data_IF_769973992712
#
_entry.id   IF_769973992712
#
_cell.length_a   1.000
_cell.length_b   1.000
_cell.length_c   1.000
_cell.angle_alpha   90.00
_cell.angle_beta   90.00
_cell.angle_gamma   90.00
#
_symmetry.space_group_name_H-M   'P 1'
#
loop_
_entity.id
_entity.type
_entity.pdbx_description
1 polymer ?
#
# COMPACT_ATOMS: atom_id res chain seq x y z
N UNK A 1 12.52 -2.79 30.93
CA UNK A 1 12.28 -2.81 29.10
C UNK A 1 12.32 -4.18 28.25
N UNK A 2 11.57 -4.36 27.89
CA UNK A 2 11.51 -5.90 27.13
C UNK A 2 12.14 -4.85 25.78
N UNK A 3 12.97 -5.64 24.86
CA UNK A 3 13.15 -5.53 23.85
C UNK A 3 12.26 -5.78 23.10
N UNK A 4 12.08 -5.08 22.33
CA UNK A 4 10.58 -5.08 20.96
C UNK A 4 11.40 -6.38 20.07
N UNK A 5 11.24 -7.11 20.33
CA UNK A 5 11.71 -8.18 19.43
C UNK A 5 10.81 -9.11 18.71
N UNK A 6 10.22 -8.37 17.67
CA UNK A 6 9.00 -8.17 16.77
C UNK A 6 9.02 -7.74 15.37
N UNK A 7 10.14 -8.13 14.54
CA UNK A 7 10.36 -8.76 13.64
C UNK A 7 10.16 -10.19 13.07
N UNK A 8 8.66 -10.48 13.86
CA UNK A 8 8.33 -12.38 13.71
C UNK A 8 8.52 -12.05 12.06
N UNK A 9 9.62 -13.13 11.93
CA UNK A 9 9.87 -13.88 10.30
C UNK A 9 8.29 -13.39 9.52
N UNK A 10 8.29 -12.17 8.77
CA UNK A 10 6.90 -11.87 7.70
C UNK A 10 7.33 -13.61 6.75
N UNK A 11 5.92 -13.74 6.67
CA UNK A 11 6.49 -15.35 6.21
C UNK A 11 5.02 -15.76 4.93
N UNK A 12 4.01 -14.47 5.30
CA UNK A 12 3.14 -14.17 3.75
C UNK A 12 3.70 -13.07 3.25
N UNK A 13 3.32 -13.22 2.05
CA UNK A 13 2.99 -12.05 1.04
C UNK A 13 2.01 -10.98 1.37
N UNK A 14 2.61 -9.57 0.69
CA UNK A 14 0.63 -8.76 1.22
C UNK A 14 -0.31 -9.52 0.56
N UNK A 15 -0.35 -10.18 -0.42
CA UNK A 15 -0.90 -10.49 -1.16
C UNK A 15 -2.09 -11.82 -0.71
N UNK A 16 -1.09 -13.01 0.00
CA UNK A 16 -1.03 -14.35 0.53
C UNK A 16 -1.95 -13.59 2.37
N UNK A 17 -1.62 -12.58 2.81
CA UNK A 17 -2.10 -11.94 4.10
C UNK A 17 -3.13 -11.41 3.88
N UNK A 18 -3.66 -10.86 2.89
CA UNK A 18 -5.22 -10.14 2.66
C UNK A 18 -5.88 -11.51 2.01
N UNK A 19 -5.70 -12.19 1.30
CA UNK A 19 -6.69 -13.58 1.47
C UNK A 19 -6.63 -14.40 1.77
N UNK A 20 -6.01 -14.56 2.95
CA UNK A 20 -5.74 -15.88 4.95
C UNK A 20 -7.08 -14.77 5.30
N UNK A 21 -6.93 -13.05 5.83
CA UNK A 21 -7.95 -12.61 6.27
C UNK A 21 -9.29 -13.14 5.67
N UNK A 22 -9.63 -12.59 4.28
CA UNK A 22 -11.04 -12.59 3.58
C UNK A 22 -11.41 -14.41 3.83
N UNK A 23 -10.38 -15.08 4.22
CA UNK A 23 -10.79 -16.38 3.95
C UNK A 23 -10.79 -17.17 5.57
N UNK A 24 -11.23 -15.65 6.35
CA UNK A 24 -11.29 -15.84 7.83
C UNK A 24 -10.14 -16.58 8.73
N UNK A 25 -9.26 -16.96 8.12
CA UNK A 25 -7.99 -17.02 8.63
C UNK A 25 -6.81 -16.80 9.10
N UNK A 26 -5.99 -16.89 10.01
CA UNK A 26 -4.95 -16.29 11.17
C UNK A 26 -4.10 -15.77 10.05
N UNK A 27 -3.65 -14.26 9.97
CA UNK A 27 -2.28 -13.75 9.05
C UNK A 27 -1.44 -13.96 9.75
N UNK A 28 -0.04 -13.92 9.35
CA UNK A 28 1.12 -14.04 10.31
C UNK A 28 1.19 -12.57 10.54
N UNK A 29 0.56 -11.34 10.02
CA UNK A 29 0.18 -10.26 11.37
C UNK A 29 -1.23 -9.84 10.20
N UNK A 30 -1.71 -8.66 10.93
CA UNK A 30 -2.59 -7.79 10.27
C UNK A 30 -2.53 -7.10 9.21
N UNK A 31 -3.09 -7.50 8.23
CA UNK A 31 -2.95 -6.74 6.56
C UNK A 31 -3.27 -5.39 7.19
N UNK A 32 -2.32 -4.37 5.94
CA UNK A 32 -2.90 -2.92 6.31
C UNK A 32 -3.33 -2.76 4.75
N UNK A 33 -4.10 -2.32 4.09
CA UNK A 33 -4.53 -1.75 3.22
C UNK A 33 -5.47 -0.73 2.87
N UNK A 34 -3.95 0.50 2.28
CA UNK A 34 -4.42 2.11 2.53
C UNK A 34 -5.47 2.50 1.49
N UNK A 35 -6.60 3.21 1.74
CA UNK A 35 -7.52 3.56 0.97
C UNK A 35 -7.97 5.03 0.61
N UNK A 36 -6.90 5.40 -0.07
CA UNK A 36 -6.49 7.08 -0.45
C UNK A 36 -7.50 7.45 -2.11
N UNK A 37 -8.40 6.84 -2.18
CA UNK A 37 -9.24 6.82 -3.27
C UNK A 37 -9.36 8.81 -3.87
N UNK A 38 -9.44 9.17 -3.04
CA UNK A 38 -9.64 10.65 -2.97
C UNK A 38 -8.47 11.41 -2.99
N UNK A 39 -7.73 11.10 -2.14
CA UNK A 39 -6.02 11.55 -2.32
C UNK A 39 -5.59 11.69 -3.52
N UNK A 40 -6.02 10.44 -4.55
CA UNK A 40 -4.83 10.09 -5.58
C UNK A 40 -5.50 10.71 -6.56
N UNK A 41 -7.23 11.06 -6.64
CA UNK A 41 -8.02 11.45 -7.61
C UNK A 41 -7.51 13.16 -7.87
N UNK A 42 -6.99 13.58 -6.14
CA UNK A 42 -6.77 15.13 -6.07
C UNK A 42 -5.23 15.22 -6.64
N UNK A 43 -4.09 13.90 -6.39
CA UNK A 43 -2.89 14.38 -6.72
C UNK A 43 -2.61 14.19 -8.51
N UNK A 44 -3.63 13.83 -9.20
CA UNK A 44 -3.63 13.22 -10.15
C UNK A 44 -4.61 14.16 -11.07
N UNK A 45 -4.96 15.18 -10.64
CA UNK A 45 -5.98 16.12 -11.16
C UNK A 45 -7.74 15.74 -11.62
N UNK A 46 -7.68 14.58 -11.41
CA UNK A 46 -9.59 13.52 -11.75
C UNK A 46 -10.06 14.50 -10.71
N UNK A 47 -11.46 14.56 -11.62
CA UNK A 47 -12.28 14.20 -10.40
C UNK A 47 -12.58 12.71 -9.94
N UNK A 48 -13.48 13.25 -8.72
CA UNK A 48 -13.52 11.57 -7.19
C UNK A 48 -14.80 10.79 -8.76
N UNK A 49 -15.21 11.41 -9.64
CA UNK A 49 -16.18 10.04 -10.29
C UNK A 49 -15.18 9.58 -11.84
N UNK A 50 -14.36 10.42 -12.29
CA UNK A 50 -13.51 9.97 -13.04
C UNK A 50 -12.22 8.51 -12.54
N UNK A 51 -12.40 8.91 -11.58
CA UNK A 51 -11.39 8.11 -10.26
C UNK A 51 -12.27 7.08 -9.98
N UNK A 52 -13.45 6.40 -9.66
CA UNK A 52 -14.15 5.78 -9.72
C UNK A 52 -14.91 5.27 -10.78
N UNK A 53 -15.25 5.74 -11.85
CA UNK A 53 -15.51 5.12 -13.35
C UNK A 53 -15.23 4.95 -14.32
N UNK A 54 -13.94 5.68 -14.27
CA UNK A 54 -13.25 5.60 -15.90
C UNK A 54 -12.01 4.45 -14.75
N UNK A 55 -12.10 3.13 -15.00
CA UNK A 55 -11.29 1.85 -14.68
C UNK A 55 -9.92 2.68 -15.15
N UNK A 56 -9.43 2.52 -16.49
CA UNK A 56 -8.58 2.98 -16.62
C UNK A 56 -7.81 3.64 -16.30
N UNK A 57 -8.23 5.13 -16.60
CA UNK A 57 -7.84 6.30 -15.80
C UNK A 57 -7.04 6.45 -14.45
N UNK A 58 -8.29 5.17 -13.15
CA UNK A 58 -7.94 4.66 -11.93
C UNK A 58 -6.47 4.03 -12.04
N UNK A 59 -6.35 3.29 -12.21
CA UNK A 59 -5.51 2.09 -12.66
C UNK A 59 -4.14 2.69 -12.97
N UNK A 60 -3.90 3.97 -14.12
CA UNK A 60 -3.25 4.76 -14.25
C UNK A 60 -2.43 5.61 -13.00
N UNK A 61 -3.55 6.49 -12.68
CA UNK A 61 -4.00 7.53 -11.49
C UNK A 61 -3.07 7.02 -10.37
N UNK A 62 -3.60 5.56 -9.99
CA UNK A 62 -2.55 4.72 -8.91
C UNK A 62 -1.45 4.42 -8.80
N UNK A 63 -1.13 3.99 -10.47
CA UNK A 63 -0.02 3.85 -10.44
C UNK A 63 1.43 4.78 -10.33
N UNK A 64 0.69 5.68 -10.90
CA UNK A 64 1.36 7.72 -10.64
C UNK A 64 1.90 7.33 -9.34
N UNK A 65 0.69 7.45 -8.64
CA UNK A 65 0.93 8.07 -7.02
C UNK A 65 2.07 6.57 -6.03
N UNK A 66 1.26 5.15 -6.25
CA UNK A 66 2.19 4.70 -5.67
C UNK A 66 4.03 4.75 -6.54
N UNK A 67 3.87 4.98 -7.26
CA UNK A 67 5.15 4.71 -7.80
C UNK A 67 5.92 5.96 -7.67
N UNK A 68 5.55 7.33 -7.27
CA UNK A 68 6.09 7.89 -6.52
C UNK A 68 6.56 8.12 -5.09
N UNK A 69 5.98 7.31 -4.28
CA UNK A 69 5.90 7.13 -2.95
C UNK A 69 7.34 5.49 -3.22
N UNK A 70 7.60 5.20 -3.97
CA UNK A 70 7.97 3.99 -3.68
C UNK A 70 10.00 4.47 -4.60
N UNK A 71 9.67 5.77 -5.43
CA UNK A 71 11.14 6.34 -5.75
C UNK A 71 11.29 7.41 -4.20
N UNK A 72 11.09 7.62 -3.13
CA UNK A 72 10.87 8.54 -2.41
C UNK A 72 11.63 8.17 -1.12
N UNK A 73 11.32 6.53 -1.03
CA UNK A 73 11.92 5.62 -0.30
C UNK A 73 12.92 5.14 -0.56
N UNK A 74 13.50 5.67 -2.10
CA UNK A 74 15.39 5.30 -2.30
C UNK A 74 15.92 6.12 -2.03
N UNK A 75 16.15 6.90 -0.97
CA UNK A 75 17.28 7.62 -0.33
C UNK A 75 18.55 6.53 -0.29
N UNK A 76 19.46 6.68 -0.40
CA UNK A 76 20.34 5.46 0.13
C UNK A 76 21.14 6.71 1.44
N UNK A 77 20.46 5.80 2.73
CA UNK A 77 20.53 6.42 4.12
C UNK A 77 22.59 7.18 3.32
N UNK A 78 22.85 8.56 4.12
CA UNK A 78 23.74 8.70 3.78
C UNK A 78 25.13 7.95 4.92
N UNK A 79 25.98 7.58 4.60
CA UNK A 79 27.14 6.97 5.57
C UNK A 79 27.18 7.48 6.33
N UNK A 80 27.75 6.86 7.77
CA UNK A 80 28.04 7.69 9.34
C UNK A 80 29.62 8.77 8.64
#
# INVERSE_FOLDING_TARGET
MMPLKMHEMETMTPRERVEATLALKEPDRVPFIADFHAAQALLTGMTIEEFFFDVKKSYEATGKVWGCLAASTCTPAAPP
#
